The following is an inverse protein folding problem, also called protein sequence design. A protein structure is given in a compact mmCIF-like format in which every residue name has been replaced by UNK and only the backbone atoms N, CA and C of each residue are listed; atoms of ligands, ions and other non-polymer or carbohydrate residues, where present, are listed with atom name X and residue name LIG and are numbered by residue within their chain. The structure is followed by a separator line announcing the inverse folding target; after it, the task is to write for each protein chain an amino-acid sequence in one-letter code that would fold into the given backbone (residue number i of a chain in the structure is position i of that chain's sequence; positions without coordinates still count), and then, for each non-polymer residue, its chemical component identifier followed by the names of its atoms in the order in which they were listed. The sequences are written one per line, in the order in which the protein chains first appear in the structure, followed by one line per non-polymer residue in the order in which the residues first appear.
data_IF_450793955733
#
_entry.id   IF_450793955733
#
_cell.length_a   1.000
_cell.length_b   1.000
_cell.length_c   1.000
_cell.angle_alpha   90.00
_cell.angle_beta   90.00
_cell.angle_gamma   90.00
#
_symmetry.space_group_name_H-M   'P 1'
#
loop_
_entity.id
_entity.type
_entity.pdbx_description
1 polymer ?
#
# COMPACT_ATOMS: atom_id res chain seq x y z
N UNK A 1 -1.39 -1.29 18.23
CA UNK A 1 -0.99 -1.89 17.00
C UNK A 1 0.67 -1.40 16.38
N UNK A 2 1.66 -2.00 16.97
CA UNK A 2 3.08 -1.65 15.80
C UNK A 2 2.27 -1.87 14.25
N UNK A 3 2.68 -1.09 13.75
CA UNK A 3 2.45 -0.30 12.63
C UNK A 3 4.12 -0.41 12.21
N UNK A 4 4.75 -0.14 12.67
CA UNK A 4 6.64 -0.30 12.54
C UNK A 4 7.00 -2.02 11.92
N UNK A 5 6.40 -3.02 13.11
CA UNK A 5 6.85 -4.33 12.58
C UNK A 5 6.05 -5.13 11.83
N UNK A 6 4.97 -4.52 11.02
CA UNK A 6 3.62 -4.88 10.11
C UNK A 6 4.57 -4.91 8.56
N UNK A 7 4.18 -5.83 7.62
CA UNK A 7 4.89 -6.54 6.42
C UNK A 7 4.55 -5.22 5.34
N UNK A 8 5.77 -4.98 4.47
CA UNK A 8 5.66 -4.28 3.44
C UNK A 8 4.41 -4.08 2.86
N UNK A 9 3.69 -5.49 2.34
CA UNK A 9 3.02 -6.11 1.66
C UNK A 9 1.87 -5.58 2.58
N UNK A 10 1.63 -5.51 3.70
CA UNK A 10 0.45 -4.98 4.05
C UNK A 10 0.42 -3.81 3.93
N UNK A 11 1.39 -2.37 4.86
CA UNK A 11 1.38 -1.61 3.90
C UNK A 11 0.96 -0.77 3.07
N UNK A 12 1.39 -1.69 2.21
CA UNK A 12 0.95 -1.36 0.42
C UNK A 12 -0.23 -1.20 -0.16
N UNK A 13 -0.79 -2.43 0.33
CA UNK A 13 -2.34 -3.16 0.58
C UNK A 13 -3.30 -2.08 1.19
N UNK A 14 -2.99 -1.84 1.96
CA UNK A 14 -3.36 -0.32 2.89
C UNK A 14 -3.56 0.84 2.16
N UNK A 15 -2.21 1.14 1.62
CA UNK A 15 -1.95 2.43 0.90
C UNK A 15 -2.61 2.83 -0.18
N UNK A 16 -2.92 1.63 -1.13
CA UNK A 16 -3.60 1.39 -2.00
C UNK A 16 -5.26 1.22 -1.92
N UNK A 17 -5.95 0.23 -0.71
CA UNK A 17 -7.06 0.23 -0.10
C UNK A 17 -7.77 1.68 -0.04
N UNK A 18 -6.85 2.19 0.45
CA UNK A 18 -7.30 3.66 1.21
C UNK A 18 -6.65 4.84 0.21
N UNK A 19 -6.09 4.87 -0.53
CA UNK A 19 -5.71 5.65 -1.77
C UNK A 19 -4.53 6.98 -1.40
N UNK A 20 -3.85 6.51 -0.19
CA UNK A 20 -2.99 7.80 0.32
C UNK A 20 -2.32 8.08 -0.22
N UNK A 21 -2.12 9.50 -0.22
CA UNK A 21 -1.20 10.37 -1.02
C UNK A 21 -0.11 9.63 -0.92
N UNK A 22 0.93 9.09 -0.37
CA UNK A 22 2.41 8.29 -0.18
C UNK A 22 2.75 7.54 -1.26
N UNK A 23 4.35 7.90 -1.50
CA UNK A 23 4.62 7.12 -2.35
C UNK A 23 4.57 5.94 -1.45
N UNK A 24 5.49 4.78 -2.69
CA UNK A 24 5.62 3.03 -1.98
C UNK A 24 6.77 3.03 -1.33
N UNK A 25 7.06 2.01 -0.53
CA UNK A 25 8.07 1.78 0.37
C UNK A 25 9.30 1.40 -0.43
N UNK A 26 10.45 1.26 0.18
CA UNK A 26 11.23 0.49 -0.80
C UNK A 26 11.24 -1.07 -0.31
N UNK A 27 11.83 -1.92 -1.08
CA UNK A 27 11.26 -3.65 -0.84
C UNK A 27 12.57 -3.75 0.15
N UNK A 28 13.47 -3.34 -0.15
CA UNK A 28 14.97 -4.11 0.64
C UNK A 28 15.60 -2.61 1.76
N UNK A 29 15.82 -3.16 2.71
CA UNK A 29 16.78 -1.50 3.21
C UNK A 29 18.20 -1.60 2.15
N UNK A 30 18.88 -2.53 1.62
CA UNK A 30 19.99 -2.50 0.56
C UNK A 30 19.49 -1.56 -0.80
N UNK A 31 17.92 -2.08 -0.95
CA UNK A 31 17.84 -1.04 -2.45
C UNK A 31 17.49 0.17 -2.05
N UNK A 32 17.11 0.45 -0.55
CA UNK A 32 17.02 1.96 -0.13
C UNK A 32 18.53 2.82 -0.26
N UNK A 33 19.60 2.23 0.33
CA UNK A 33 21.23 2.23 0.63
C UNK A 33 21.58 3.00 -0.73
N UNK A 34 21.21 2.09 -2.41
CA UNK A 34 21.58 1.28 -3.22
C UNK A 34 21.00 2.95 -4.46
N UNK A 35 19.84 2.81 -3.95
CA UNK A 35 19.05 3.81 -4.63
C UNK A 35 19.06 5.62 -3.68
N UNK A 36 19.47 6.02 -2.78
CA UNK A 36 19.35 6.90 -2.19
C UNK A 36 21.26 7.07 -1.63
N UNK A 37 22.14 6.92 -1.87
CA UNK A 37 23.22 6.92 -2.04
C UNK A 37 23.71 7.71 -3.16
N UNK A 38 24.61 8.54 -2.97
CA UNK A 38 25.36 9.80 -4.13
C UNK A 38 25.65 8.87 -5.13
N UNK A 39 25.62 8.34 -6.62
CA UNK A 39 25.75 7.62 -7.74
C UNK A 39 24.73 7.43 -8.73
N UNK A 40 24.96 6.31 -9.61
CA UNK A 40 24.34 5.88 -10.49
C UNK A 40 22.75 5.89 -10.13
N UNK A 41 22.49 5.03 -8.80
CA UNK A 41 21.39 4.63 -8.21
C UNK A 41 20.30 6.15 -8.34
N UNK A 42 20.91 7.39 -8.08
CA UNK A 42 20.22 8.56 -8.70
C UNK A 42 19.49 8.87 -10.25
N UNK A 43 20.24 8.01 -11.17
CA UNK A 43 19.64 7.93 -12.40
C UNK A 43 19.03 6.41 -12.72
N UNK A 44 18.42 5.90 -11.70
CA UNK A 44 17.52 4.97 -12.15
C UNK A 44 16.33 5.19 -11.88
N UNK A 45 15.68 4.38 -13.38
CA UNK A 45 13.63 5.05 -13.51
C UNK A 45 13.03 5.24 -12.08
N UNK A 46 13.61 4.26 -10.62
CA UNK A 46 12.83 4.78 -9.42
C UNK A 46 12.91 6.03 -8.96
N UNK A 47 14.28 6.41 -9.09
CA UNK A 47 14.89 8.03 -8.22
C UNK A 47 14.65 9.00 -9.42
N UNK A 48 14.65 8.70 -10.42
CA UNK A 48 14.46 9.98 -11.48
C UNK A 48 13.06 10.74 -11.61
N UNK A 49 12.24 9.78 -10.76
CA UNK A 49 10.99 10.43 -10.58
C UNK A 49 10.76 11.66 -9.94
N UNK A 50 10.06 12.46 -9.89
CA UNK A 50 9.50 13.48 -9.49
C UNK A 50 9.48 13.13 -8.01
N UNK A 51 10.68 14.34 -6.80
CA UNK A 51 10.67 13.90 -5.49
C UNK A 51 9.73 13.00 -4.88
N UNK A 52 8.11 14.09 -4.97
CA UNK A 52 6.89 13.79 -4.12
C UNK A 52 6.62 12.20 -4.49
N UNK A 53 6.97 11.86 -5.65
CA UNK A 53 6.79 10.22 -6.27
C UNK A 53 7.93 9.18 -6.08
N UNK A 54 8.83 9.67 -5.74
CA UNK A 54 10.01 8.51 -5.45
C UNK A 54 9.71 7.61 -4.32
N UNK A 55 10.31 6.12 -4.09
CA UNK A 55 10.05 5.28 -2.77
C UNK A 55 10.72 6.42 -1.81
N UNK A 56 9.59 6.03 -0.51
CA UNK A 56 10.24 6.45 0.60
C UNK A 56 10.77 4.82 1.77
N UNK A 57 11.26 5.31 3.12
CA UNK A 57 11.70 3.97 3.52
C UNK A 57 10.34 3.54 4.49
N UNK A 58 10.97 2.44 4.63
CA UNK A 58 9.42 1.51 5.41
C UNK A 58 8.88 1.97 6.14
N UNK A 59 9.78 2.93 7.27
CA UNK A 59 9.37 3.69 8.62
C UNK A 59 8.27 4.65 8.33
N UNK A 60 8.98 5.39 7.39
CA UNK A 60 8.28 6.71 6.96
C UNK A 60 6.54 6.01 6.89
N UNK A 61 6.45 4.87 5.51
CA UNK A 61 5.24 4.46 4.85
C UNK A 61 4.46 3.82 6.33
N UNK A 62 5.36 3.25 7.63
CA UNK A 62 4.59 3.28 8.40
C UNK A 62 4.29 4.18 9.39
N UNK A 63 5.06 5.08 9.58
CA UNK A 63 4.59 6.54 10.16
C UNK A 63 2.98 7.65 10.01
N UNK A 64 3.04 7.55 8.13
CA UNK A 64 2.09 7.83 7.71
C UNK A 64 0.73 7.30 7.80
N UNK A 65 0.75 5.55 7.30
CA UNK A 65 -0.21 5.12 7.67
C UNK A 65 -1.00 4.48 9.13
N UNK A 66 0.01 4.85 10.21
CA UNK A 66 -0.47 4.91 11.59
C UNK A 66 -1.14 6.26 11.89
N UNK A 67 -0.83 7.62 11.15
CA UNK A 67 -1.23 8.45 11.19
C UNK A 67 -2.65 8.16 10.41
N UNK A 68 -2.74 8.23 9.35
CA UNK A 68 -4.02 8.23 8.57
C UNK A 68 -4.74 7.20 9.66
N UNK A 69 -4.98 6.30 10.11
CA UNK A 69 -5.72 5.06 11.07
C UNK A 69 -6.34 5.88 11.66
N UNK A 70 -5.20 6.34 12.87
CA UNK A 70 -6.08 6.90 14.04
C UNK A 70 -6.62 8.31 13.76
N UNK A 71 -6.48 8.52 12.74
CA UNK A 71 -7.16 9.96 12.14
C UNK A 71 -8.65 9.43 11.28
N UNK A 72 -8.63 8.34 10.96
CA UNK A 72 -10.04 7.94 10.57
C UNK A 72 -10.94 7.82 11.60
N UNK A 73 -12.15 8.78 11.10
CA UNK A 73 -13.25 9.04 11.97
C UNK A 73 -14.57 7.14 11.17
N UNK A 74 -14.38 6.41 12.31
CA UNK A 74 -15.25 5.03 11.98
C UNK A 74 -16.14 5.17 13.25
N UNK A 75 -17.70 4.64 12.89
CA UNK A 75 -18.42 4.11 13.61
C UNK A 75 -18.16 2.95 14.18
N UNK A 76 -17.91 2.54 15.82
CA UNK A 76 -17.81 1.29 16.09
C UNK A 76 -18.58 0.09 15.05
N UNK A 77 -20.24 0.32 15.41
CA UNK A 77 -21.00 -0.31 15.00
C UNK A 77 -21.36 -1.04 14.19
N UNK A 78 -20.76 -0.13 13.19
CA UNK A 78 -20.38 -0.45 11.51
C UNK A 78 -19.36 -1.43 11.20
N UNK A 79 -18.38 -1.21 11.73
CA UNK A 79 -17.19 -1.99 11.93
C UNK A 79 -17.50 -3.58 12.54
N UNK A 80 -17.85 -3.21 13.34
CA UNK A 80 -18.72 -5.02 14.16
C UNK A 80 -19.41 -5.72 13.36
N UNK A 81 -20.37 -4.99 12.78
CA UNK A 81 -21.62 -5.19 11.71
C UNK A 81 -20.74 -6.37 10.50
N UNK A 82 -20.43 -5.71 10.32
CA UNK A 82 -19.16 -5.60 9.00
C UNK A 82 -17.95 -6.83 8.81
N UNK A 83 -17.76 -6.62 10.20
CA UNK A 83 -16.95 -7.65 10.77
C UNK A 83 -17.41 -9.29 10.49
N UNK A 84 -18.87 -9.12 11.11
CA UNK A 84 -19.14 -10.17 11.58
C UNK A 84 -20.25 -10.84 10.54
N UNK A 85 -20.41 -10.08 9.87
CA UNK A 85 -20.88 -10.09 8.18
C UNK A 85 -19.69 -11.21 7.39
N UNK A 86 -18.70 -10.02 7.08
CA UNK A 86 -17.64 -10.91 6.36
C UNK A 86 -16.67 -12.24 7.00
N UNK A 87 -16.99 -12.11 8.13
CA UNK A 87 -16.42 -13.34 9.27
C UNK A 87 -17.25 -14.66 8.93
N UNK A 88 -18.90 -14.41 8.39
CA UNK A 88 -19.73 -15.40 8.30
C UNK A 88 -20.06 -15.93 6.51
N UNK A 89 -19.47 -15.33 6.33
CA UNK A 89 -19.54 -15.12 4.60
C UNK A 89 -18.23 -15.66 3.78
N UNK A 90 -16.74 -15.85 4.16
CA UNK A 90 -15.73 -16.00 3.81
C UNK A 90 -15.84 -17.13 2.05
N UNK A 91 -16.78 -17.45 2.05
CA UNK A 91 -17.29 -18.57 0.93
C UNK A 91 -17.93 -18.07 -0.14
N UNK A 92 -18.62 -17.02 0.18
CA UNK A 92 -19.21 -16.25 -0.73
C UNK A 92 -18.47 -15.15 -1.46
N UNK A 93 -17.71 -14.63 -1.50
CA UNK A 93 -16.59 -13.54 -1.85
C UNK A 93 -16.80 -13.79 -3.24
N UNK A 94 -17.12 -12.67 -4.01
CA UNK A 94 -17.55 -12.57 -5.21
C UNK A 94 -16.25 -12.46 -5.55
N UNK A 95 -16.32 -13.94 -6.91
CA UNK A 95 -14.46 -13.65 -7.44
C UNK A 95 -15.23 -12.64 -8.89
N UNK A 96 -14.76 -10.98 -8.76
CA UNK A 96 -14.72 -10.54 -9.79
C UNK A 96 -13.85 -10.83 -10.67
N UNK A 97 -13.78 -11.56 -11.69
CA UNK A 97 -12.77 -11.61 -13.04
C UNK A 97 -12.94 -10.39 -13.63
N UNK A 98 -11.99 -9.59 -13.29
CA UNK A 98 -11.71 -8.61 -13.95
C UNK A 98 -11.78 -8.64 -15.36
N UNK A 99 -13.07 -8.40 -16.03
CA UNK A 99 -13.51 -8.80 -17.53
C UNK A 99 -11.96 -8.25 -18.63
N UNK A 100 -11.67 -9.11 -19.16
CA UNK A 100 -10.09 -8.58 -19.94
C UNK A 100 -11.56 -9.41 -20.87
N UNK A 101 -11.87 -7.94 -21.83
CA UNK A 101 -12.64 -8.03 -23.39
C UNK A 101 -11.35 -8.42 -24.16
N UNK A 102 -11.33 -9.61 -24.80
CA UNK A 102 -10.04 -10.20 -25.57
C UNK A 102 -11.32 -9.21 -26.85
N UNK A 103 -10.55 -8.43 -27.34
CA UNK A 103 -10.98 -7.96 -28.59
C UNK A 103 -10.12 -8.87 -29.58
N UNK A 104 -11.15 -9.36 -30.15
CA UNK A 104 -11.19 -10.53 -31.28
C UNK A 104 -10.97 -8.96 -32.55
N UNK A 105 -9.97 -9.31 -32.98
CA UNK A 105 -9.87 -8.27 -34.17
C UNK A 105 -10.35 -8.94 -35.69
N UNK A 106 -10.59 -8.34 -36.41
CA UNK A 106 -11.23 -8.51 -37.42
C UNK A 106 -10.31 -9.92 -38.96
#
# INVERSE_FOLDING_TARGET
MLWPSASLSLLNKYRIAHQLRTPAGFSSLYHQALLTNPGIGRQSPTMAKKRNKRRIARDQLAATVRKHFNSAAINENDVIANMMYRTRHKDKVFRMSLGVTVIKKP
#
